data_IF_353260506446
#
_entry.id   IF_353260506446
#
_cell.length_a   1.000
_cell.length_b   1.000
_cell.length_c   1.000
_cell.angle_alpha   90.00
_cell.angle_beta   90.00
_cell.angle_gamma   90.00
#
_symmetry.space_group_name_H-M   'P 1'
#
loop_
_entity.id
_entity.type
_entity.pdbx_description
1 polymer ?
#
# COMPACT_ATOMS: atom_id res chain seq x y z
N UNK A 1 51.18 25.23 44.41
CA UNK A 1 50.15 25.17 44.52
C UNK A 1 48.82 24.21 43.78
N UNK A 2 48.83 23.08 44.01
CA UNK A 2 47.26 23.11 45.11
C UNK A 2 46.11 23.23 44.21
N UNK A 3 45.19 22.02 43.66
CA UNK A 3 44.87 21.14 43.47
C UNK A 3 43.72 20.75 43.00
N UNK A 4 43.50 19.83 43.03
CA UNK A 4 42.11 18.83 42.64
C UNK A 4 40.98 19.41 41.55
N UNK A 5 40.39 18.21 40.61
CA UNK A 5 39.46 17.45 40.37
C UNK A 5 37.81 17.59 40.23
N UNK A 6 37.15 17.39 39.21
CA UNK A 6 35.95 17.05 39.39
C UNK A 6 35.50 16.76 38.11
N UNK A 7 34.79 15.23 37.86
CA UNK A 7 33.98 14.71 37.29
C UNK A 7 33.77 14.35 35.85
N UNK A 8 34.39 13.92 34.84
CA UNK A 8 33.48 12.13 34.46
C UNK A 8 32.09 12.84 33.88
N UNK A 9 32.19 12.54 32.34
CA UNK A 9 30.68 11.52 32.11
C UNK A 9 31.19 11.61 30.24
N UNK A 10 30.94 9.98 30.38
CA UNK A 10 31.20 9.04 28.70
C UNK A 10 30.39 9.48 28.17
N UNK A 11 30.63 9.56 26.41
CA UNK A 11 30.26 8.68 25.43
C UNK A 11 31.19 8.46 24.61
N UNK A 12 31.57 7.11 24.81
CA UNK A 12 32.22 6.25 23.72
C UNK A 12 31.21 6.32 22.73
N UNK A 13 31.85 6.61 21.79
CA UNK A 13 31.05 6.44 20.58
C UNK A 13 31.13 4.75 19.73
N UNK A 14 30.20 3.76 19.96
CA UNK A 14 30.47 2.50 19.76
C UNK A 14 31.54 2.15 18.57
N UNK A 15 32.44 1.10 18.43
CA UNK A 15 33.15 1.17 17.87
C UNK A 15 32.46 -0.01 17.05
N UNK A 16 32.84 -0.16 15.36
CA UNK A 16 31.93 -0.96 14.78
C UNK A 16 32.21 -2.40 14.79
N UNK A 17 31.68 -2.93 15.42
CA UNK A 17 31.92 -4.83 15.72
C UNK A 17 32.10 -5.07 14.91
N UNK A 18 33.51 -6.21 14.48
CA UNK A 18 33.91 -6.60 13.70
C UNK A 18 33.16 -8.27 14.09
N UNK A 19 32.12 -8.33 13.91
CA UNK A 19 30.95 -9.55 14.32
C UNK A 19 30.20 -9.77 13.18
N UNK A 20 30.74 -10.63 12.32
CA UNK A 20 29.60 -11.73 11.65
C UNK A 20 28.61 -10.90 11.19
N UNK A 21 29.12 -10.68 9.53
CA UNK A 21 28.31 -9.92 8.48
C UNK A 21 26.85 -11.07 7.75
N UNK A 22 26.44 -11.43 8.60
CA UNK A 22 25.09 -12.16 8.22
C UNK A 22 24.70 -10.63 7.33
N UNK A 23 25.11 -10.82 6.26
CA UNK A 23 24.36 -9.81 5.15
C UNK A 23 23.02 -10.72 4.69
N UNK A 24 21.91 -10.20 5.95
CA UNK A 24 20.64 -10.80 5.74
C UNK A 24 20.24 -9.70 4.73
N UNK A 25 20.08 -10.14 3.25
CA UNK A 25 19.92 -9.20 2.19
C UNK A 25 18.12 -9.51 2.65
N UNK A 26 17.71 -8.58 3.36
CA UNK A 26 16.51 -8.32 3.85
C UNK A 26 16.52 -7.27 2.32
N UNK A 27 15.52 -7.43 1.55
CA UNK A 27 14.91 -7.14 0.29
C UNK A 27 13.67 -6.44 1.09
N UNK A 28 13.63 -4.91 1.52
CA UNK A 28 13.22 -4.41 2.24
C UNK A 28 11.56 -4.83 1.56
N UNK A 29 11.04 -5.37 2.35
CA UNK A 29 9.70 -6.26 2.72
C UNK A 29 8.66 -4.52 1.64
N UNK A 30 8.23 -5.00 0.25
CA UNK A 30 7.49 -3.35 -0.16
C UNK A 30 6.14 -3.74 0.80
N UNK A 31 5.94 -2.75 1.77
CA UNK A 31 4.35 -2.63 2.45
C UNK A 31 3.47 -2.50 1.45
N UNK A 32 2.40 -2.88 0.60
CA UNK A 32 1.27 -2.97 -0.16
C UNK A 32 -0.14 -2.82 0.42
N UNK A 33 -0.86 -1.93 -0.56
CA UNK A 33 -2.05 -1.83 0.44
C UNK A 33 -2.93 -2.47 -0.81
N UNK A 34 -4.49 -3.35 -0.39
CA UNK A 34 -5.33 -3.38 -1.37
C UNK A 34 -6.50 -2.68 -1.10
N UNK A 35 -6.93 -1.70 -2.02
CA UNK A 35 -8.16 -0.97 -1.61
C UNK A 35 -9.19 -1.38 -2.66
N UNK A 36 -10.44 -1.52 -2.17
CA UNK A 36 -11.76 -1.57 -2.29
C UNK A 36 -12.87 -0.28 -2.65
N UNK A 37 -13.31 0.02 -3.93
CA UNK A 37 -14.13 1.47 -3.78
C UNK A 37 -15.76 1.20 -4.85
N UNK A 38 -16.53 1.27 -4.22
CA UNK A 38 -17.91 0.97 -4.32
C UNK A 38 -19.21 2.31 -3.63
N UNK A 39 -18.56 3.37 -3.94
CA UNK A 39 -19.74 3.86 -3.33
C UNK A 39 -21.05 4.72 -4.13
N UNK A 40 -20.76 4.32 -6.06
CA UNK A 40 -21.45 5.04 -6.52
C UNK A 40 -21.70 3.54 -7.41
N UNK A 41 -21.98 4.24 -8.90
CA UNK A 41 -22.20 3.48 -9.85
C UNK A 41 -20.66 2.97 -10.32
N UNK A 42 -19.54 2.94 -9.53
CA UNK A 42 -18.33 2.10 -10.28
C UNK A 42 -17.83 1.08 -9.33
N UNK A 43 -17.26 -0.15 -9.58
CA UNK A 43 -16.56 -0.52 -8.57
C UNK A 43 -15.09 -0.91 -8.97
N UNK A 44 -14.36 -0.58 -7.92
CA UNK A 44 -12.52 -0.97 -8.40
C UNK A 44 -11.98 -1.62 -7.50
N UNK A 45 -10.92 -1.64 -7.68
CA UNK A 45 -9.74 -2.52 -7.03
C UNK A 45 -8.45 -1.66 -7.18
N UNK A 46 -7.89 -1.26 -6.37
CA UNK A 46 -6.89 -0.79 -6.39
C UNK A 46 -5.35 -1.40 -5.37
N UNK A 47 -4.29 -1.76 -6.05
CA UNK A 47 -3.06 -2.19 -5.39
C UNK A 47 -2.11 -1.07 -5.76
N UNK A 48 -1.76 -0.59 -4.20
CA UNK A 48 -0.57 0.29 -4.11
C UNK A 48 0.68 0.27 -3.05
N UNK A 49 1.89 0.52 -3.49
CA UNK A 49 2.65 0.57 -2.13
C UNK A 49 2.81 1.75 -1.60
N UNK A 50 3.32 1.48 -0.23
CA UNK A 50 3.59 2.84 0.52
C UNK A 50 4.01 4.25 -0.01
N UNK A 51 5.12 4.08 -0.88
CA UNK A 51 5.63 5.24 -1.28
C UNK A 51 4.63 5.15 -2.64
N UNK A 52 3.27 5.21 -2.74
CA UNK A 52 2.29 5.64 -3.79
C UNK A 52 2.51 4.93 -5.09
N UNK A 53 3.30 4.58 -5.50
CA UNK A 53 3.50 3.95 -6.89
C UNK A 53 2.23 2.45 -6.68
N UNK A 54 0.95 3.17 -7.76
CA UNK A 54 0.15 2.08 -7.95
C UNK A 54 0.33 1.00 -8.69
N UNK A 55 0.36 -0.24 -8.42
CA UNK A 55 0.36 -1.67 -9.03
C UNK A 55 -0.72 -2.51 -10.07
N UNK A 56 -2.36 -1.48 -9.80
CA UNK A 56 -3.12 -2.30 -10.17
C UNK A 56 -4.37 -1.35 -10.05
N UNK A 57 -5.48 -0.87 -10.96
CA UNK A 57 -6.52 -0.25 -10.94
C UNK A 57 -7.73 -0.19 -11.78
N UNK A 58 -7.83 -1.44 -12.10
CA UNK A 58 -8.95 -1.92 -12.36
C UNK A 58 -10.25 -1.48 -12.23
N UNK A 59 -11.09 -0.94 -13.04
CA UNK A 59 -12.53 -0.73 -12.62
C UNK A 59 -13.56 -1.16 -13.54
N UNK A 60 -14.61 -1.29 -13.11
CA UNK A 60 -16.04 -1.72 -13.99
C UNK A 60 -17.24 -0.91 -13.44
N UNK A 61 -17.85 -0.12 -14.59
CA UNK A 61 -18.79 0.98 -14.72
C UNK A 61 -19.71 0.07 -14.90
N UNK A 62 -21.27 0.32 -14.01
CA UNK A 62 -22.05 -0.07 -14.28
C UNK A 62 -23.25 1.47 -14.87
N UNK A 63 -23.49 0.81 -16.54
CA UNK A 63 -23.90 1.82 -17.17
C UNK A 63 -25.00 1.65 -17.20
N UNK A 64 -26.14 2.24 -17.39
CA UNK A 64 -27.61 2.68 -17.18
C UNK A 64 -27.94 3.05 -18.71
N UNK A 65 -29.54 2.31 -18.88
CA UNK A 65 -30.05 2.97 -20.41
C UNK A 65 -30.02 4.76 -20.21
N UNK A 66 -29.86 5.33 -21.28
CA UNK A 66 -30.11 6.94 -21.51
C UNK A 66 -31.65 7.60 -21.16
N UNK A 67 -31.50 8.47 -20.17
CA UNK A 67 -32.33 8.69 -19.45
C UNK A 67 -33.03 8.63 -17.47
N UNK A 68 -32.04 7.21 -17.66
CA UNK A 68 -32.39 6.37 -16.41
C UNK A 68 -31.09 6.44 -14.94
N UNK A 69 -31.22 7.21 -14.04
CA UNK A 69 -30.16 6.91 -13.15
C UNK A 69 -30.25 5.48 -12.41
N UNK A 70 -28.46 5.24 -12.02
CA UNK A 70 -28.52 3.98 -11.39
C UNK A 70 -29.26 3.77 -10.14
N UNK A 71 -29.75 2.68 -9.76
CA UNK A 71 -30.28 2.51 -8.58
C UNK A 71 -29.69 1.93 -7.69
N UNK A 72 -29.53 1.88 -5.90
CA UNK A 72 -28.96 1.56 -4.86
C UNK A 72 -29.02 0.32 -5.68
N UNK A 73 -29.96 -0.79 -5.49
CA UNK A 73 -29.93 -1.87 -5.68
C UNK A 73 -29.40 -2.75 -6.57
N UNK A 74 -29.52 -2.53 -8.05
CA UNK A 74 -29.16 -2.75 -9.44
C UNK A 74 -27.44 -2.47 -9.28
N UNK A 75 -26.88 -1.81 -8.38
CA UNK A 75 -25.59 -1.25 -8.41
C UNK A 75 -24.87 -1.73 -7.20
N UNK A 76 -25.91 -2.07 -7.11
CA UNK A 76 -24.98 -3.11 -5.49
C UNK A 76 -25.03 -4.98 -6.07
N UNK A 77 -26.09 -5.28 -7.04
CA UNK A 77 -26.25 -6.34 -7.61
C UNK A 77 -24.83 -6.54 -8.70
N UNK A 78 -24.72 -5.08 -9.00
CA UNK A 78 -23.49 -5.24 -10.02
C UNK A 78 -22.20 -5.37 -9.55
N UNK A 79 -21.98 -4.62 -8.29
CA UNK A 79 -20.38 -4.67 -7.67
C UNK A 79 -20.42 -6.17 -6.99
N UNK A 80 -21.45 -6.90 -6.75
CA UNK A 80 -21.08 -8.16 -6.30
C UNK A 80 -21.04 -9.39 -7.72
N UNK A 81 -21.58 -8.68 -8.40
CA UNK A 81 -21.19 -9.46 -9.95
C UNK A 81 -19.72 -9.42 -10.18
N UNK A 82 -19.32 -8.40 -10.59
CA UNK A 82 -18.03 -7.89 -10.90
C UNK A 82 -16.80 -7.38 -9.96
N UNK A 83 -16.96 -7.94 -8.27
CA UNK A 83 -15.95 -7.75 -7.18
C UNK A 83 -15.06 -8.82 -7.85
N UNK A 84 -15.29 -10.16 -8.09
CA UNK A 84 -14.29 -11.15 -7.60
C UNK A 84 -13.82 -11.62 -9.27
N UNK A 85 -14.17 -10.80 -10.69
CA UNK A 85 -13.83 -10.82 -11.23
C UNK A 85 -12.37 -9.94 -11.70
N UNK A 86 -12.73 -8.58 -11.11
CA UNK A 86 -12.02 -7.76 -10.54
C UNK A 86 -10.42 -8.10 -9.87
N UNK A 87 -10.68 -8.55 -8.91
CA UNK A 87 -9.78 -9.46 -7.91
C UNK A 87 -8.87 -10.50 -9.45
N UNK A 88 -9.60 -11.49 -9.49
CA UNK A 88 -8.94 -11.85 -10.30
C UNK A 88 -8.34 -11.42 -11.51
N UNK A 89 -8.43 -9.92 -12.24
CA UNK A 89 -8.01 -9.56 -13.09
C UNK A 89 -6.45 -9.34 -13.33
N UNK A 90 -5.65 -9.07 -14.59
CA UNK A 90 -4.36 -9.12 -14.39
C UNK A 90 -4.01 -8.34 -15.56
N UNK A 91 -4.70 -6.94 -15.51
CA UNK A 91 -4.57 -5.72 -16.00
C UNK A 91 -3.33 -4.90 -15.22
N UNK A 92 -2.08 -4.81 -16.36
CA UNK A 92 -0.73 -4.03 -16.15
C UNK A 92 -1.58 -2.93 -16.52
N UNK A 93 -0.86 -1.97 -15.66
CA UNK A 93 -1.18 -0.43 -15.79
C UNK A 93 -1.33 0.00 -17.44
N UNK A 94 -2.24 0.47 -18.14
CA UNK A 94 -1.69 1.66 -19.37
C UNK A 94 -0.54 2.39 -18.61
N UNK A 95 0.69 2.55 -18.83
CA UNK A 95 1.35 3.80 -18.65
C UNK A 95 1.13 5.04 -19.44
#
# INVERSE_FOLDING_TARGET
MLAAHTLLHAARLPSPDAGNHRVLNLKMKKMIALGFEGSANKIGIGIVTLDGTILSNPRHTYITPPGQGFLPRETAQHHLQYILPLIKSKQPQMK
#
